data_IF_512475074425
#
_entry.id   IF_512475074425
#
_cell.length_a   1.000
_cell.length_b   1.000
_cell.length_c   1.000
_cell.angle_alpha   90.00
_cell.angle_beta   90.00
_cell.angle_gamma   90.00
#
_symmetry.space_group_name_H-M   'P 1'
#
loop_
_entity.id
_entity.type
_entity.pdbx_description
1 polymer ?
#
# COMPACT_ATOMS: atom_id res chain seq x y z
N UNK A 1 18.80 15.74 10.34
CA UNK A 1 18.48 15.10 9.27
C UNK A 1 17.59 16.12 8.47
N UNK A 2 17.99 16.41 7.26
CA UNK A 2 17.42 17.66 6.64
C UNK A 2 16.65 17.63 5.49
N UNK A 3 15.63 18.29 5.22
CA UNK A 3 14.20 18.04 4.89
C UNK A 3 14.47 16.92 3.55
N UNK A 4 15.77 17.25 2.64
CA UNK A 4 15.48 16.12 1.57
C UNK A 4 15.54 14.59 1.87
N UNK A 5 15.82 14.63 2.97
CA UNK A 5 16.11 13.16 3.51
C UNK A 5 15.18 12.39 3.68
N UNK A 6 13.87 13.13 4.23
CA UNK A 6 12.91 12.94 4.67
C UNK A 6 11.40 13.21 3.30
N UNK A 7 12.03 13.58 1.90
CA UNK A 7 10.98 13.18 1.05
C UNK A 7 10.88 11.89 0.47
N UNK A 8 12.41 11.18 0.55
CA UNK A 8 12.65 10.22 0.12
C UNK A 8 11.94 8.88 0.59
N UNK A 9 11.44 9.09 1.58
CA UNK A 9 10.92 7.79 2.33
C UNK A 9 9.39 8.02 2.42
N UNK A 10 8.53 8.85 1.20
CA UNK A 10 7.36 9.11 0.20
C UNK A 10 6.52 9.93 1.05
N UNK A 11 5.27 10.19 0.58
CA UNK A 11 4.16 11.07 0.24
C UNK A 11 4.20 11.47 1.89
N UNK A 12 4.04 13.27 1.98
CA UNK A 12 3.49 13.57 3.39
C UNK A 12 2.29 12.85 4.26
N UNK A 13 2.87 12.23 5.82
CA UNK A 13 1.64 11.38 5.74
C UNK A 13 1.70 10.13 5.89
N UNK A 14 2.50 9.34 5.24
CA UNK A 14 3.13 8.00 4.99
C UNK A 14 3.35 7.60 6.56
N UNK A 15 3.11 6.04 6.29
CA UNK A 15 4.11 5.22 7.57
C UNK A 15 4.75 5.34 7.33
N UNK A 16 5.71 5.30 6.26
CA UNK A 16 7.43 5.18 5.95
C UNK A 16 7.95 6.33 6.23
N UNK A 17 7.45 7.66 6.04
CA UNK A 17 7.92 8.99 6.29
C UNK A 17 8.08 9.33 7.86
N UNK A 18 6.41 8.67 8.70
CA UNK A 18 6.54 9.08 10.05
C UNK A 18 7.07 7.93 10.91
N UNK A 19 7.90 6.89 10.29
CA UNK A 19 8.94 5.91 10.75
C UNK A 19 10.07 6.59 10.94
N UNK A 20 10.27 7.01 9.88
CA UNK A 20 12.00 7.97 9.39
C UNK A 20 12.04 8.85 10.69
N UNK A 21 10.93 9.63 10.18
CA UNK A 21 10.81 11.36 11.53
C UNK A 21 10.86 10.67 12.70
N UNK A 22 10.62 9.39 13.60
CA UNK A 22 10.30 8.48 14.74
C UNK A 22 11.38 8.47 14.93
N UNK A 23 12.58 7.55 14.33
CA UNK A 23 13.79 7.24 14.52
C UNK A 23 14.46 8.29 14.88
N UNK A 24 14.84 9.09 14.05
CA UNK A 24 15.37 10.11 13.66
C UNK A 24 15.21 11.23 15.21
N UNK A 25 14.11 11.56 15.85
CA UNK A 25 13.27 12.33 16.90
C UNK A 25 13.99 11.15 18.29
N UNK A 26 13.71 10.01 18.06
CA UNK A 26 14.71 8.99 19.23
C UNK A 26 15.66 8.98 19.30
N UNK A 27 16.26 9.13 18.35
CA UNK A 27 17.88 9.14 17.90
C UNK A 27 18.84 10.82 18.70
N UNK A 28 17.66 11.66 18.49
CA UNK A 28 17.93 13.38 18.89
C UNK A 28 17.65 13.30 20.02
N UNK A 29 16.29 12.83 20.40
CA UNK A 29 16.23 12.53 22.19
C UNK A 29 16.79 12.11 22.73
N UNK A 30 17.57 10.99 22.34
CA UNK A 30 18.57 9.71 23.53
C UNK A 30 19.99 10.62 23.51
N UNK A 31 20.29 11.69 22.38
CA UNK A 31 21.61 12.16 22.63
C UNK A 31 20.89 13.14 23.19
N UNK A 32 20.22 14.24 23.41
CA UNK A 32 19.99 15.25 23.95
C UNK A 32 19.79 14.94 25.31
N UNK A 33 19.24 13.96 26.00
CA UNK A 33 19.38 13.33 27.44
C UNK A 33 20.22 12.75 27.91
N UNK A 34 21.36 11.90 27.03
CA UNK A 34 22.68 11.56 27.40
C UNK A 34 23.50 13.00 27.85
N UNK A 35 23.45 13.75 26.39
CA UNK A 35 24.26 15.40 26.47
C UNK A 35 23.69 16.02 27.98
N UNK A 36 22.31 16.28 28.46
CA UNK A 36 21.87 16.69 29.80
C UNK A 36 21.89 15.85 31.10
N UNK A 37 22.28 14.30 31.01
CA UNK A 37 22.59 13.60 31.71
C UNK A 37 24.24 13.97 31.90
N UNK A 38 25.34 13.84 31.31
CA UNK A 38 26.76 14.40 31.21
C UNK A 38 26.57 15.54 31.91
N UNK A 39 25.79 16.53 31.46
CA UNK A 39 26.49 18.08 31.86
C UNK A 39 25.88 18.14 33.61
N UNK A 40 24.41 16.93 34.04
CA UNK A 40 24.28 17.19 35.08
C UNK A 40 25.03 16.54 36.21
N UNK A 41 26.00 15.18 35.90
CA UNK A 41 26.91 14.26 36.85
C UNK A 41 27.72 15.31 37.00
N UNK A 42 28.93 16.18 35.84
CA UNK A 42 29.86 16.92 35.91
C UNK A 42 29.22 18.14 36.77
N UNK A 43 28.33 19.04 36.32
CA UNK A 43 27.47 19.86 37.05
C UNK A 43 27.76 19.49 38.73
N UNK A 44 27.44 18.21 39.28
CA UNK A 44 26.68 17.53 40.35
C UNK A 44 28.54 17.06 40.87
N UNK A 45 29.16 16.93 40.05
CA UNK A 45 30.60 17.02 40.99
C UNK A 45 31.38 18.08 41.12
N UNK A 46 30.86 18.89 40.56
CA UNK A 46 31.63 20.50 40.76
C UNK A 46 31.06 20.79 42.23
N UNK A 47 29.70 21.00 42.42
CA UNK A 47 28.80 21.37 43.39
C UNK A 47 29.05 20.39 44.85
N UNK A 48 28.90 18.68 44.65
CA UNK A 48 29.16 17.81 45.96
C UNK A 48 30.62 17.69 45.90
N UNK A 49 31.61 17.71 45.14
CA UNK A 49 32.74 17.46 46.11
C UNK A 49 33.73 18.77 47.08
N UNK A 50 33.86 19.68 46.93
CA UNK A 50 33.97 20.43 48.13
C UNK A 50 33.19 20.16 48.86
N UNK A 51 31.91 19.94 49.71
CA UNK A 51 31.09 19.50 50.70
C UNK A 51 31.69 18.04 51.18
N UNK A 52 31.91 16.72 50.04
CA UNK A 52 32.34 15.97 50.50
C UNK A 52 33.54 16.04 51.29
N UNK A 53 34.45 16.66 50.45
CA UNK A 53 36.30 17.04 50.59
C UNK A 53 36.17 17.42 52.25
N UNK A 54 35.41 18.74 52.81
CA UNK A 54 35.55 19.28 53.75
C UNK A 54 35.17 17.94 55.19
N UNK A 55 34.36 17.13 54.67
CA UNK A 55 33.84 15.75 55.47
C UNK A 55 34.81 14.60 55.42
N UNK A 56 36.01 14.70 54.88
CA UNK A 56 36.96 13.51 54.81
C UNK A 56 37.81 13.60 55.61
N UNK A 57 38.93 13.06 55.46
CA UNK A 57 40.04 13.23 56.16
C UNK A 57 41.11 13.72 55.39
N UNK A 58 41.91 14.48 55.44
CA UNK A 58 42.88 15.23 54.94
C UNK A 58 43.70 14.04 53.37
N UNK A 59 43.60 12.52 53.83
CA UNK A 59 44.61 12.07 53.11
C UNK A 59 43.37 11.73 52.06
N UNK A 60 41.90 11.87 52.31
CA UNK A 60 41.43 11.14 50.94
C UNK A 60 40.62 11.98 50.10
N UNK A 61 41.01 13.50 50.87
CA UNK A 61 40.29 14.55 50.00
C UNK A 61 40.48 15.02 48.29
N UNK A 62 41.51 13.68 47.98
CA UNK A 62 41.81 14.03 46.62
C UNK A 62 41.05 12.79 46.08
N UNK A 63 39.82 11.66 46.53
CA UNK A 63 39.27 11.13 45.91
C UNK A 63 37.88 11.34 46.67
N UNK A 64 37.22 12.83 46.79
CA UNK A 64 36.07 13.08 47.35
C UNK A 64 35.16 13.45 46.12
N UNK A 65 35.41 13.69 45.07
CA UNK A 65 34.55 13.27 43.79
C UNK A 65 33.81 12.09 43.00
N UNK A 66 34.90 11.33 44.11
CA UNK A 66 34.37 9.64 43.44
C UNK A 66 32.68 9.31 44.24
N UNK A 67 32.43 9.84 45.14
CA UNK A 67 31.55 9.69 45.90
C UNK A 67 30.31 10.40 45.19
N UNK A 68 29.98 11.37 44.80
CA UNK A 68 29.00 11.94 43.91
C UNK A 68 29.06 11.26 42.26
N UNK A 69 29.71 11.00 41.88
CA UNK A 69 29.99 10.06 40.39
C UNK A 69 29.52 9.15 40.50
N UNK A 70 29.56 8.04 42.04
CA UNK A 70 28.91 6.68 41.84
C UNK A 70 27.07 7.30 42.39
N UNK A 71 27.06 8.04 42.95
CA UNK A 71 25.49 8.54 43.40
C UNK A 71 24.60 8.76 41.88
N UNK A 72 25.58 9.57 41.37
CA UNK A 72 24.47 10.05 40.32
C UNK A 72 24.43 8.81 39.09
N UNK A 73 25.71 7.85 38.72
CA UNK A 73 25.77 6.96 38.07
C UNK A 73 24.76 6.24 38.68
N UNK A 74 24.50 5.44 39.72
CA UNK A 74 23.32 5.27 40.61
C UNK A 74 21.88 5.43 40.13
N UNK A 75 21.84 6.69 40.68
CA UNK A 75 20.65 7.38 40.04
C UNK A 75 20.26 7.09 38.66
N UNK A 76 21.82 7.36 37.65
CA UNK A 76 20.80 7.53 36.35
C UNK A 76 20.74 6.19 35.57
N UNK A 77 21.24 5.34 36.20
CA UNK A 77 21.18 3.62 35.74
C UNK A 77 19.66 3.00 36.40
N UNK A 78 19.27 3.78 37.57
CA UNK A 78 17.97 3.25 38.22
C UNK A 78 17.30 4.18 37.17
N UNK A 79 17.14 5.00 36.72
CA UNK A 79 16.11 5.91 35.89
C UNK A 79 16.03 4.95 34.23
N UNK A 80 17.39 4.89 33.66
CA UNK A 80 17.67 4.01 32.33
C UNK A 80 16.86 2.33 32.79
N UNK A 81 16.88 1.65 34.39
CA UNK A 81 16.43 0.28 34.48
C UNK A 81 14.67 0.35 34.41
N UNK A 82 14.37 1.68 35.03
CA UNK A 82 12.64 1.59 34.75
C UNK A 82 12.52 2.22 33.14
N UNK A 83 13.05 3.17 32.52
CA UNK A 83 12.50 3.38 31.33
C UNK A 83 12.78 1.70 30.32
N UNK A 84 14.07 1.17 30.44
CA UNK A 84 14.12 -0.38 30.04
C UNK A 84 12.89 -1.27 30.39
N UNK A 85 13.00 -1.65 31.76
CA UNK A 85 11.63 -1.99 32.32
C UNK A 85 10.44 -1.76 31.69
N UNK A 86 9.74 -0.58 31.33
CA UNK A 86 8.57 -0.16 31.03
C UNK A 86 8.29 -0.39 29.73
N UNK A 87 9.59 -0.35 28.62
CA UNK A 87 9.25 -0.80 27.24
C UNK A 87 8.83 -2.39 27.45
N UNK A 88 9.28 -3.05 27.88
CA UNK A 88 9.03 -4.42 28.56
C UNK A 88 7.97 -5.00 28.92
N UNK A 89 7.61 -4.38 29.37
CA UNK A 89 5.91 -4.11 30.32
C UNK A 89 6.12 -4.24 31.35
N UNK A 90 7.24 -4.60 32.11
CA UNK A 90 7.73 -5.48 33.01
C UNK A 90 7.27 -4.16 34.54
N UNK A 91 6.68 -4.46 35.00
CA UNK A 91 7.21 -3.40 36.33
C UNK A 91 8.55 -3.95 37.44
N UNK A 92 9.28 -2.80 37.35
CA UNK A 92 10.35 -2.68 38.42
C UNK A 92 9.89 -3.05 39.87
N UNK A 93 8.36 -3.20 40.08
CA UNK A 93 8.30 -3.64 41.66
C UNK A 93 8.40 -2.36 42.14
N UNK A 94 8.44 -2.12 43.62
CA UNK A 94 8.22 -1.47 44.47
C UNK A 94 9.32 -1.27 45.06
N UNK A 95 10.82 -2.14 45.01
CA UNK A 95 12.33 -1.91 44.99
C UNK A 95 12.92 -0.74 43.72
N UNK A 96 12.57 -0.93 43.16
CA UNK A 96 12.71 -0.10 41.50
C UNK A 96 12.34 1.73 42.47
N UNK A 97 11.15 1.66 42.55
CA UNK A 97 10.71 3.20 43.38
C UNK A 97 12.01 3.07 44.49
N UNK A 98 12.03 2.57 45.50
CA UNK A 98 12.79 2.96 46.48
C UNK A 98 14.31 2.63 45.93
N UNK A 99 14.85 2.19 45.27
CA UNK A 99 16.57 2.62 44.63
C UNK A 99 16.14 3.93 44.51
N UNK A 100 15.40 4.20 43.14
CA UNK A 100 15.12 5.85 42.44
C UNK A 100 15.27 6.84 44.05
N UNK A 101 14.55 6.30 44.68
CA UNK A 101 13.69 7.77 45.60
C UNK A 101 15.09 7.88 46.72
N UNK A 102 15.87 6.51 46.88
CA UNK A 102 17.29 6.87 47.62
C UNK A 102 18.09 7.13 46.89
N UNK A 103 18.17 6.78 45.91
CA UNK A 103 19.42 8.03 44.74
C UNK A 103 19.30 9.04 43.97
N UNK A 104 17.68 9.29 44.11
CA UNK A 104 17.59 10.67 43.81
C UNK A 104 17.70 11.65 44.87
N UNK A 105 17.33 11.40 46.37
CA UNK A 105 17.34 12.10 47.64
C UNK A 105 18.85 11.95 47.94
N UNK A 106 19.38 11.45 47.39
CA UNK A 106 21.29 11.34 47.69
C UNK A 106 22.19 12.34 47.01
N UNK A 107 21.47 11.91 45.47
CA UNK A 107 22.07 13.47 44.62
C UNK A 107 21.44 14.36 45.38
N UNK A 108 20.25 14.59 45.46
CA UNK A 108 19.79 15.91 45.99
C UNK A 108 20.20 16.61 47.31
N UNK A 109 20.63 15.63 48.12
CA UNK A 109 21.71 16.12 49.66
C UNK A 109 22.67 16.65 49.50
N UNK A 110 23.57 15.65 48.35
CA UNK A 110 24.81 15.93 48.31
C UNK A 110 24.75 17.58 47.26
N UNK A 111 24.08 17.90 46.50
CA UNK A 111 23.90 19.24 45.96
C UNK A 111 24.06 20.22 46.40
N UNK A 112 22.67 19.99 47.59
CA UNK A 112 22.03 21.23 48.69
C UNK A 112 23.36 21.05 50.20
N UNK A 113 23.65 20.32 50.35
CA UNK A 113 24.35 20.17 51.93
C UNK A 113 24.91 21.74 52.13
N UNK A 114 26.18 21.60 50.86
CA UNK A 114 26.80 22.95 51.96
C UNK A 114 25.99 24.47 52.01
N UNK A 115 24.82 24.60 50.73
CA UNK A 115 23.79 25.86 50.89
C UNK A 115 22.91 25.94 52.31
N UNK A 116 22.41 24.21 52.49
CA UNK A 116 21.60 24.14 53.65
C UNK A 116 22.20 24.40 55.09
N UNK A 117 23.51 24.09 54.94
CA UNK A 117 24.22 23.90 56.08
C UNK A 117 24.38 25.43 56.59
N UNK A 118 24.56 26.39 55.33
CA UNK A 118 24.88 28.08 55.55
C UNK A 118 23.56 28.77 55.62
N UNK A 119 22.30 27.97 55.60
CA UNK A 119 20.75 28.69 55.50
C UNK A 119 20.80 29.25 54.28
N UNK A 120 21.39 29.34 53.43
CA UNK A 120 21.36 29.79 51.88
C UNK A 120 20.43 29.19 51.03
N UNK A 121 18.77 29.40 51.59
CA UNK A 121 17.54 29.26 50.24
C UNK A 121 18.08 28.90 48.91
N UNK A 122 18.41 30.28 48.75
CA UNK A 122 18.85 30.42 46.98
C UNK A 122 19.39 29.67 46.63
N UNK A 123 20.63 29.35 47.28
CA UNK A 123 21.62 28.08 46.78
C UNK A 123 20.64 26.73 46.50
N UNK A 124 19.95 26.51 47.95
CA UNK A 124 19.30 24.89 47.79
C UNK A 124 18.24 25.38 46.67
N UNK A 125 17.61 26.01 46.14
CA UNK A 125 16.77 26.06 45.27
C UNK A 125 17.63 26.30 43.79
N UNK A 126 18.18 26.77 43.89
CA UNK A 126 19.51 26.80 42.80
C UNK A 126 19.84 25.32 42.06
N UNK A 127 20.44 24.67 43.34
CA UNK A 127 20.90 23.47 43.05
C UNK A 127 19.81 22.29 42.86
N UNK A 128 18.42 22.59 43.53
CA UNK A 128 17.31 21.58 42.97
C UNK A 128 16.82 22.01 41.67
N UNK A 129 17.22 22.70 40.66
CA UNK A 129 16.53 22.77 39.48
C UNK A 129 16.78 21.51 38.50
N UNK A 130 18.49 21.01 38.87
CA UNK A 130 19.01 20.05 37.79
C UNK A 130 18.49 18.82 37.92
N UNK A 131 18.41 18.48 39.64
CA UNK A 131 17.66 16.81 39.37
C UNK A 131 16.40 17.34 39.51
N UNK A 132 15.65 18.15 39.65
CA UNK A 132 14.31 18.95 39.20
C UNK A 132 14.01 18.11 38.06
N UNK A 133 14.71 18.71 36.73
CA UNK A 133 14.24 18.54 35.22
C UNK A 133 14.78 17.41 35.11
N UNK A 134 15.72 16.43 35.83
CA UNK A 134 16.04 15.26 35.20
C UNK A 134 15.06 14.36 35.49
N UNK A 135 14.08 14.71 36.76
CA UNK A 135 13.02 13.56 36.90
C UNK A 135 11.84 14.38 35.89
N UNK A 136 11.90 15.10 35.83
CA UNK A 136 10.38 15.75 34.60
C UNK A 136 10.89 15.11 33.10
N UNK A 137 12.18 15.04 33.11
CA UNK A 137 12.11 14.59 31.50
C UNK A 137 12.44 12.97 32.29
N UNK A 138 12.58 12.39 33.13
CA UNK A 138 12.27 10.86 33.01
C UNK A 138 10.91 10.60 32.96
N UNK A 139 10.02 11.53 33.65
CA UNK A 139 8.79 11.03 33.76
C UNK A 139 7.58 11.48 32.16
N UNK A 140 8.25 12.40 31.43
CA UNK A 140 7.87 12.66 30.43
C UNK A 140 8.49 12.04 29.36
N UNK A 141 9.30 11.95 29.49
CA UNK A 141 9.83 10.87 28.38
C UNK A 141 9.15 9.64 27.92
N UNK A 142 8.41 8.56 28.41
CA UNK A 142 8.01 7.74 28.32
C UNK A 142 6.70 8.11 27.90
N UNK A 143 5.80 9.44 28.15
CA UNK A 143 4.67 9.43 27.91
C UNK A 143 4.22 9.78 26.60
N UNK A 144 6.12 10.99 25.87
CA UNK A 144 6.06 11.31 24.40
C UNK A 144 5.96 9.85 23.54
N UNK A 145 6.77 9.38 23.80
CA UNK A 145 7.19 8.12 23.34
C UNK A 145 5.34 6.84 22.86
N UNK A 146 5.04 7.14 24.09
CA UNK A 146 3.86 6.29 24.08
C UNK A 146 2.84 6.76 22.84
N UNK A 147 2.15 7.85 22.91
CA UNK A 147 1.95 8.84 22.06
C UNK A 147 2.34 9.06 20.65
N UNK A 148 3.63 8.94 20.82
CA UNK A 148 4.13 9.09 19.49
C UNK A 148 3.87 7.47 18.59
N UNK A 149 4.20 6.21 19.62
CA UNK A 149 3.89 5.32 18.71
C UNK A 149 2.09 4.90 18.78
N UNK A 150 1.57 5.40 19.57
CA UNK A 150 -0.13 4.71 18.63
C UNK A 150 -0.37 5.77 18.20
N UNK A 151 0.46 6.97 17.60
CA UNK A 151 -0.11 7.73 16.14
C UNK A 151 0.58 7.15 15.24
N UNK A 152 1.81 6.27 15.08
CA UNK A 152 2.13 5.66 14.00
C UNK A 152 0.99 4.41 13.79
N UNK A 153 1.21 3.63 14.53
CA UNK A 153 -0.10 2.68 14.80
C UNK A 153 -1.05 2.75 13.95
N UNK A 154 -2.16 4.16 14.30
CA UNK A 154 -3.38 4.14 13.71
C UNK A 154 -2.93 4.86 12.88
N UNK A 155 -1.41 4.99 12.13
CA UNK A 155 -1.36 5.77 10.58
C UNK A 155 -1.18 4.13 9.84
N UNK A 156 -0.50 3.10 10.49
CA UNK A 156 -0.40 2.31 9.58
C UNK A 156 -1.36 1.15 9.74
N UNK A 157 -2.44 1.74 10.82
CA UNK A 157 -3.96 0.71 10.00
C UNK A 157 -4.97 1.53 9.42
N UNK A 158 -5.13 2.53 9.01
CA UNK A 158 -5.27 3.62 8.36
C UNK A 158 -4.69 3.14 6.69
N UNK A 159 -3.40 3.04 6.24
CA UNK A 159 -2.97 2.56 5.51
C UNK A 159 -3.04 1.05 5.11
N UNK A 160 -3.30 0.28 5.68
CA UNK A 160 -4.19 -1.45 5.94
C UNK A 160 -5.07 -1.13 5.59
N UNK A 161 -6.32 -0.49 6.27
CA UNK A 161 -7.75 -0.21 5.65
C UNK A 161 -7.45 0.24 4.33
N UNK A 162 -6.85 1.58 3.66
CA UNK A 162 -6.88 1.77 2.52
C UNK A 162 -6.39 0.66 1.26
N UNK A 163 -5.41 -0.08 1.79
CA UNK A 163 -4.73 -1.21 0.94
C UNK A 163 -5.77 -2.20 0.76
N UNK A 164 -6.76 -2.98 1.80
CA UNK A 164 -7.52 -3.94 1.51
C UNK A 164 -9.00 -3.01 0.93
N UNK A 165 -9.18 -2.34 0.90
CA UNK A 165 -10.22 -1.51 0.25
C UNK A 165 -10.06 -1.36 -1.64
N UNK A 166 -8.75 -1.35 -1.50
CA UNK A 166 -7.95 -1.15 -2.93
C UNK A 166 -8.16 -2.37 -3.65
N UNK A 167 -7.19 -3.67 -3.03
CA UNK A 167 -7.72 -4.99 -3.22
C UNK A 167 -9.22 -5.34 -3.51
N UNK A 168 -9.87 -5.18 -2.70
CA UNK A 168 -11.17 -5.46 -3.17
C UNK A 168 -11.94 -4.66 -3.72
N UNK A 169 -11.50 -3.34 -4.53
CA UNK A 169 -11.87 -3.05 -5.43
C UNK A 169 -11.05 -3.47 -6.63
N UNK A 170 -10.19 -4.03 -7.05
CA UNK A 170 -9.68 -4.65 -7.72
C UNK A 170 -9.98 -6.03 -8.03
N UNK A 171 -10.68 -6.72 -7.11
CA UNK A 171 -11.24 -8.01 -7.27
C UNK A 171 -12.25 -7.93 -7.51
N UNK A 172 -13.00 -6.75 -7.33
CA UNK A 172 -14.55 -6.41 -8.17
C UNK A 172 -14.51 -6.21 -9.33
N UNK A 173 -13.68 -5.13 -9.94
CA UNK A 173 -13.16 -4.71 -11.13
C UNK A 173 -12.74 -6.17 -11.81
N UNK A 174 -12.37 -6.85 -11.76
CA UNK A 174 -11.63 -8.30 -12.07
C UNK A 174 -12.45 -9.03 -12.35
N UNK A 175 -13.67 -9.30 -11.17
CA UNK A 175 -15.30 -10.44 -11.45
C UNK A 175 -16.05 -9.78 -12.36
N UNK A 176 -15.92 -8.26 -12.20
CA UNK A 176 -17.07 -7.56 -13.51
C UNK A 176 -16.36 -7.68 -14.71
N UNK A 177 -14.94 -7.76 -15.13
CA UNK A 177 -14.47 -8.12 -16.32
C UNK A 177 -14.25 -9.41 -17.00
N UNK A 178 -14.54 -10.35 -15.85
CA UNK A 178 -14.65 -11.56 -16.07
C UNK A 178 -16.55 -11.76 -16.99
N UNK A 179 -17.24 -11.86 -16.00
CA UNK A 179 -18.49 -11.74 -15.92
C UNK A 179 -18.72 -11.37 -17.48
N UNK A 180 -18.54 -10.13 -17.73
CA UNK A 180 -18.77 -9.21 -18.80
C UNK A 180 -17.98 -10.66 -20.47
N UNK A 181 -16.95 -10.62 -19.73
CA UNK A 181 -16.25 -11.48 -21.20
C UNK A 181 -17.03 -13.02 -20.99
N UNK A 182 -17.66 -13.67 -20.62
CA UNK A 182 -18.36 -14.60 -20.27
C UNK A 182 -19.89 -14.23 -20.54
N UNK A 183 -20.46 -13.42 -20.27
CA UNK A 183 -21.55 -12.81 -20.99
C UNK A 183 -21.41 -12.36 -23.14
N UNK A 184 -20.31 -12.02 -22.95
CA UNK A 184 -20.16 -11.81 -24.33
C UNK A 184 -19.32 -12.96 -25.20
N UNK A 185 -19.05 -13.77 -25.00
CA UNK A 185 -18.13 -15.17 -25.38
C UNK A 185 -20.28 -15.99 -25.26
N UNK A 186 -20.52 -15.91 -24.29
CA UNK A 186 -22.10 -16.79 -24.53
C UNK A 186 -22.80 -15.72 -25.76
N UNK A 187 -23.02 -14.75 -26.06
CA UNK A 187 -23.14 -14.28 -27.03
C UNK A 187 -22.95 -14.28 -27.90
N UNK A 188 -21.81 -14.66 -28.54
CA UNK A 188 -21.18 -15.02 -29.74
C UNK A 188 -21.11 -16.63 -29.52
N UNK A 189 -21.39 -16.99 -29.17
CA UNK A 189 -21.70 -18.61 -29.08
C UNK A 189 -23.13 -18.65 -29.76
N UNK A 190 -24.12 -18.02 -28.96
CA UNK A 190 -25.57 -17.74 -29.61
C UNK A 190 -25.41 -17.39 -30.82
N UNK A 191 -24.61 -16.44 -31.42
CA UNK A 191 -24.87 -16.18 -32.87
C UNK A 191 -24.49 -16.96 -33.93
N UNK A 192 -23.10 -17.52 -33.37
CA UNK A 192 -22.71 -18.49 -34.31
C UNK A 192 -23.71 -19.85 -34.34
N UNK A 193 -24.52 -20.47 -33.35
CA UNK A 193 -25.40 -21.18 -33.75
C UNK A 193 -26.39 -20.75 -34.32
N UNK A 194 -27.12 -19.42 -34.14
CA UNK A 194 -27.83 -18.94 -35.13
C UNK A 194 -27.77 -18.66 -36.54
N UNK A 195 -26.64 -18.44 -36.93
CA UNK A 195 -26.11 -18.48 -38.25
C UNK A 195 -26.03 -20.23 -39.14
N UNK A 196 -25.44 -20.70 -37.93
CA UNK A 196 -24.93 -22.56 -38.51
C UNK A 196 -26.87 -22.40 -38.77
N UNK A 197 -27.51 -22.59 -37.82
CA UNK A 197 -29.08 -22.57 -38.10
C UNK A 197 -29.58 -22.50 -39.44
N UNK A 198 -29.53 -21.07 -39.60
CA UNK A 198 -29.59 -20.06 -40.72
C UNK A 198 -29.19 -21.22 -42.27
N UNK A 199 -27.89 -21.32 -42.20
CA UNK A 199 -27.01 -21.62 -43.32
C UNK A 199 -27.73 -23.19 -43.44
N UNK A 200 -28.14 -24.09 -42.17
CA UNK A 200 -28.53 -25.33 -42.73
C UNK A 200 -30.10 -25.11 -43.18
N UNK A 201 -30.90 -24.01 -42.96
CA UNK A 201 -32.05 -23.66 -43.21
C UNK A 201 -32.32 -23.46 -45.34
N UNK A 202 -31.03 -22.71 -45.36
CA UNK A 202 -30.38 -22.49 -46.27
C UNK A 202 -30.30 -23.73 -47.48
N UNK A 203 -29.55 -24.37 -47.28
CA UNK A 203 -28.88 -25.62 -47.45
C UNK A 203 -30.57 -26.63 -47.92
N UNK A 204 -31.33 -26.78 -46.80
CA UNK A 204 -32.71 -27.44 -46.92
C UNK A 204 -33.53 -26.70 -48.16
N UNK A 205 -33.45 -25.12 -48.13
CA UNK A 205 -34.46 -24.88 -48.92
C UNK A 205 -33.40 -24.78 -50.28
N UNK A 206 -32.78 -25.01 -50.37
CA UNK A 206 -31.95 -24.94 -51.68
C UNK A 206 -31.72 -26.25 -52.22
N UNK A 207 -31.83 -27.67 -51.68
CA UNK A 207 -32.32 -28.90 -51.84
C UNK A 207 -33.42 -28.84 -52.01
N UNK A 208 -34.51 -28.57 -51.21
CA UNK A 208 -36.11 -28.56 -52.14
C UNK A 208 -36.26 -28.11 -53.06
N UNK A 209 -35.95 -26.73 -53.37
CA UNK A 209 -36.06 -25.96 -54.69
C UNK A 209 -35.21 -26.96 -55.80
N UNK A 210 -33.86 -27.77 -55.48
CA UNK A 210 -33.21 -29.05 -56.37
C UNK A 210 -34.18 -29.98 -56.68
N UNK A 211 -35.04 -30.31 -56.03
CA UNK A 211 -35.99 -31.64 -55.62
C UNK A 211 -36.92 -31.00 -57.16
N UNK A 212 -37.70 -30.08 -56.66
CA UNK A 212 -38.77 -29.19 -57.35
C UNK A 212 -38.32 -29.16 -58.66
N UNK A 213 -37.00 -28.59 -59.03
CA UNK A 213 -36.76 -28.60 -60.44
C UNK A 213 -36.48 -30.04 -61.40
N UNK A 214 -36.04 -30.72 -60.40
CA UNK A 214 -36.02 -32.02 -60.96
C UNK A 214 -37.42 -32.92 -61.12
N UNK A 215 -38.05 -32.23 -60.37
CA UNK A 215 -39.75 -33.12 -60.48
C UNK A 215 -40.09 -32.22 -61.55
N UNK A 216 -40.02 -30.82 -61.96
CA UNK A 216 -40.28 -30.29 -63.18
C UNK A 216 -39.66 -30.76 -64.38
N UNK A 217 -38.44 -31.35 -64.49
CA UNK A 217 -37.44 -31.52 -65.44
C UNK A 217 -38.24 -32.99 -66.04
N UNK A 218 -38.46 -33.87 -64.44
CA UNK A 218 -39.49 -34.97 -65.14
C UNK A 218 -40.84 -34.92 -65.42
N UNK A 219 -41.47 -34.12 -64.74
CA UNK A 219 -43.11 -33.66 -65.63
C UNK A 219 -42.60 -33.33 -66.56
N UNK A 220 -42.32 -32.26 -67.57
CA UNK A 220 -42.09 -31.67 -68.22
C UNK A 220 -41.01 -32.64 -69.37
N UNK A 221 -40.63 -33.99 -69.44
CA UNK A 221 -40.28 -35.17 -70.07
C UNK A 221 -41.60 -35.83 -70.11
N UNK A 222 -42.25 -36.19 -68.69
CA UNK A 222 -43.02 -37.12 -69.13
C UNK A 222 -44.36 -36.30 -70.43
N UNK A 223 -44.70 -35.19 -70.15
CA UNK A 223 -45.10 -34.39 -71.09
C UNK A 223 -44.95 -34.32 -71.99
N UNK A 224 -43.52 -34.32 -72.75
CA UNK A 224 -43.30 -34.59 -73.86
C UNK A 224 -43.31 -35.64 -74.37
N UNK A 225 -42.76 -36.96 -73.12
CA UNK A 225 -42.97 -38.40 -73.95
C UNK A 225 -44.17 -39.10 -74.06
N UNK A 226 -45.52 -38.27 -73.56
CA UNK A 226 -47.13 -38.63 -73.94
C UNK A 226 -47.11 -37.73 -75.68
N UNK A 227 -46.89 -36.35 -75.39
CA UNK A 227 -46.57 -35.66 -76.65
C UNK A 227 -46.47 -36.62 -77.89
N UNK A 228 -44.68 -36.94 -77.63
CA UNK A 228 -44.65 -37.72 -78.89
C UNK A 228 -45.12 -39.60 -79.20
N UNK A 229 -45.76 -39.83 -78.24
CA UNK A 229 -46.32 -41.26 -78.02
C UNK A 229 -47.74 -40.67 -79.17
N UNK A 230 -48.23 -39.62 -78.36
CA UNK A 230 -49.20 -39.09 -79.52
C UNK A 230 -48.80 -38.51 -81.09
N UNK A 231 -48.15 -37.90 -80.78
CA UNK A 231 -47.50 -37.62 -82.42
C UNK A 231 -47.10 -38.77 -83.25
N UNK A 232 -46.42 -39.80 -82.55
CA UNK A 232 -45.96 -41.19 -83.25
C UNK A 232 -47.28 -42.21 -83.35
N UNK A 233 -48.49 -41.56 -82.76
CA UNK A 233 -49.48 -42.44 -83.24
C UNK A 233 -50.66 -41.60 -84.31
N UNK A 234 -50.38 -40.84 -84.05
CA UNK A 234 -51.12 -39.61 -85.53
C UNK A 234 -49.78 -40.41 -86.69
N UNK A 235 -48.75 -40.08 -86.69
CA UNK A 235 -47.83 -40.54 -87.76
C UNK A 235 -48.38 -41.78 -87.90
N UNK A 236 -48.31 -42.62 -87.24
CA UNK A 236 -48.59 -44.09 -87.91
C UNK A 236 -49.91 -44.08 -88.65
N UNK A 237 -51.01 -43.17 -88.11
CA UNK A 237 -52.17 -43.12 -88.96
C UNK A 237 -52.05 -42.69 -90.56
N UNK A 238 -51.15 -41.59 -90.66
CA UNK A 238 -50.41 -40.85 -91.39
C UNK A 238 -49.91 -41.63 -92.47
N UNK A 239 -48.70 -42.28 -92.24
CA UNK A 239 -48.07 -43.25 -93.07
C UNK A 239 -48.81 -44.79 -93.59
N UNK A 240 -50.00 -44.97 -93.07
CA UNK A 240 -50.87 -46.19 -93.54
C UNK A 240 -51.74 -45.36 -94.76
N UNK A 241 -51.44 -44.30 -95.09
CA UNK A 241 -51.89 -43.67 -96.07
C UNK A 241 -50.57 -42.86 -97.16
N UNK A 242 -49.27 -43.79 -96.75
CA UNK A 242 -48.62 -42.98 -97.86
C UNK A 242 -48.12 -43.74 -98.99
N UNK A 243 -48.00 -43.99 -100.44
CA UNK A 243 -47.35 -44.66 -101.38
C UNK A 243 -46.05 -44.71 -101.60
N UNK A 244 -45.21 -45.80 -101.30
CA UNK A 244 -44.18 -46.15 -101.38
C UNK A 244 -43.37 -46.01 -102.72
N UNK A 245 -42.21 -45.16 -102.65
CA UNK A 245 -41.42 -44.84 -103.97
C UNK A 245 -39.70 -45.94 -104.16
N UNK A 246 -39.66 -46.05 -105.18
CA UNK A 246 -38.51 -47.40 -105.93
C UNK A 246 -37.32 -46.77 -105.77
N UNK A 247 -36.43 -47.34 -106.06
CA UNK A 247 -34.80 -47.03 -105.71
C UNK A 247 -34.03 -45.93 -106.84
N UNK A 248 -32.95 -45.64 -106.51
CA UNK A 248 -31.66 -44.97 -107.33
C UNK A 248 -30.61 -45.21 -106.29
N UNK A 249 -29.39 -45.53 -107.18
CA UNK A 249 -28.02 -45.17 -106.63
C UNK A 249 -27.37 -44.20 -107.85
N UNK A 250 -26.02 -43.98 -107.78
CA UNK A 250 -25.12 -43.35 -106.79
C UNK A 250 -24.23 -41.95 -106.97
N UNK A 251 -23.33 -41.16 -106.35
CA UNK A 251 -22.35 -40.65 -106.46
C UNK A 251 -22.18 -40.27 -105.34
N UNK A 252 -20.70 -39.51 -104.86
CA UNK A 252 -19.28 -39.56 -105.48
C UNK A 252 -18.26 -38.94 -104.16
N UNK A 253 -17.15 -39.31 -103.71
CA UNK A 253 -16.00 -38.77 -103.57
C UNK A 253 -16.04 -37.41 -102.67
N UNK A 254 -14.93 -37.64 -101.18
CA UNK A 254 -14.06 -37.06 -100.83
C UNK A 254 -14.12 -35.84 -100.19
N UNK A 255 -13.39 -34.91 -99.54
CA UNK A 255 -11.90 -35.36 -98.94
C UNK A 255 -11.89 -34.87 -97.63
N UNK A 256 -11.05 -35.64 -96.74
CA UNK A 256 -10.26 -35.92 -95.46
C UNK A 256 -9.80 -34.72 -94.63
N UNK A 257 -9.78 -35.02 -93.33
CA UNK A 257 -8.48 -34.32 -92.25
C UNK A 257 -8.82 -33.49 -91.41
N UNK A 258 -8.08 -32.96 -90.40
CA UNK A 258 -7.05 -33.80 -89.56
C UNK A 258 -7.06 -34.16 -87.99
N UNK A 259 -6.42 -35.27 -87.68
CA UNK A 259 -5.82 -35.53 -86.39
C UNK A 259 -5.36 -34.64 -85.65
N UNK A 260 -5.65 -34.32 -84.48
CA UNK A 260 -5.01 -33.93 -83.21
C UNK A 260 -5.22 -34.80 -81.73
N UNK A 261 -4.05 -35.48 -81.39
CA UNK A 261 -3.14 -35.50 -80.41
C UNK A 261 -3.80 -35.48 -79.32
N UNK A 262 -2.99 -36.42 -77.89
CA UNK A 262 -3.76 -36.33 -76.49
C UNK A 262 -2.47 -35.61 -75.80
N UNK A 263 -3.47 -35.10 -75.30
CA UNK A 263 -2.42 -34.25 -74.00
C UNK A 263 -2.93 -34.40 -72.57
N UNK A 264 -1.83 -35.27 -72.05
CA UNK A 264 -1.75 -35.70 -70.89
C UNK A 264 -2.24 -34.40 -69.49
N UNK A 265 -3.12 -35.21 -68.62
CA UNK A 265 -2.70 -33.90 -67.39
C UNK A 265 -2.42 -35.44 -66.23
N UNK A 266 -0.95 -34.89 -66.09
CA UNK A 266 -0.08 -34.93 -64.14
C UNK A 266 -0.83 -36.22 -63.46
N UNK A 267 -0.25 -37.38 -63.21
CA UNK A 267 -0.29 -38.42 -62.52
C UNK A 267 0.27 -37.30 -61.01
N UNK A 268 -0.25 -37.54 -59.94
CA UNK A 268 -0.06 -37.35 -58.58
C UNK A 268 -0.68 -38.17 -57.38
N UNK A 269 -0.10 -39.43 -57.42
CA UNK A 269 -0.62 -40.10 -56.28
C UNK A 269 0.31 -39.85 -55.05
N UNK A 270 0.32 -39.85 -53.79
CA UNK A 270 -0.47 -40.98 -52.79
C UNK A 270 -0.69 -39.93 -51.52
N UNK A 271 -2.04 -40.96 -51.04
CA UNK A 271 -1.92 -40.80 -49.43
C UNK A 271 -0.32 -40.85 -48.36
N UNK A 272 -0.64 -39.37 -47.62
CA UNK A 272 -0.78 -39.92 -45.61
C UNK A 272 0.06 -39.07 -45.72
N UNK A 273 -0.81 -38.41 -44.10
CA UNK A 273 -0.60 -37.72 -43.54
C UNK A 273 -1.67 -37.45 -42.39
N UNK A 274 -1.60 -38.57 -41.70
CA UNK A 274 -2.21 -38.65 -40.19
C UNK A 274 -1.76 -37.47 -39.85
N UNK A 275 -2.38 -36.81 -38.76
CA UNK A 275 -1.34 -36.02 -37.60
C UNK A 275 -1.67 -37.11 -36.49
N UNK A 276 -0.45 -37.97 -35.62
CA UNK A 276 -0.21 -38.23 -34.91
C UNK A 276 -0.90 -38.00 -33.77
N UNK A 277 -1.46 -38.45 -32.52
CA UNK A 277 -1.82 -37.24 -30.92
C UNK A 277 -0.06 -38.10 -30.60
N UNK A 278 -0.08 -36.94 -30.10
CA UNK A 278 1.28 -36.84 -29.24
C UNK A 278 0.92 -37.51 -28.05
N UNK A 279 1.87 -38.31 -28.02
CA UNK A 279 2.46 -39.51 -26.89
C UNK A 279 1.80 -38.73 -25.44
N UNK A 280 0.95 -39.01 -24.83
CA UNK A 280 1.12 -39.30 -22.89
C UNK A 280 2.60 -39.59 -22.81
N UNK A 281 3.15 -38.60 -22.06
CA UNK A 281 4.43 -39.14 -21.34
C UNK A 281 4.11 -38.94 -19.85
N UNK A 282 3.37 -40.45 -19.29
CA UNK A 282 3.31 -40.42 -17.93
C UNK A 282 4.59 -39.52 -17.03
N UNK A 283 4.18 -38.48 -16.74
CA UNK A 283 5.59 -38.43 -15.48
C UNK A 283 4.20 -38.50 -14.36
N UNK A 284 4.19 -39.55 -13.54
CA UNK A 284 4.19 -40.15 -12.23
C UNK A 284 4.76 -38.75 -11.33
N UNK A 285 3.98 -38.11 -10.56
CA UNK A 285 4.33 -37.22 -9.17
C UNK A 285 2.82 -36.85 -8.42
N UNK A 286 2.71 -37.95 -7.55
CA UNK A 286 2.07 -37.56 -6.99
C UNK A 286 1.07 -36.57 -6.28
N UNK A 287 -0.09 -35.98 -6.47
CA UNK A 287 -0.85 -35.22 -5.85
C UNK A 287 -1.61 -35.91 -4.79
N UNK A 288 -1.75 -35.54 -3.82
CA UNK A 288 -1.92 -36.36 -2.51
C UNK A 288 -3.88 -36.22 -2.45
N UNK A 289 -4.14 -37.91 -2.17
CA UNK A 289 -5.78 -38.07 -2.18
C UNK A 289 -6.50 -37.41 -0.92
N UNK A 290 -6.85 -36.56 -1.34
CA UNK A 290 -7.90 -35.86 -0.02
C UNK A 290 -8.91 -36.74 0.48
N UNK A 291 -8.93 -37.22 1.28
CA UNK A 291 -9.83 -38.02 2.46
C UNK A 291 -11.53 -37.55 1.64
N UNK A 292 -12.08 -38.91 1.28
CA UNK A 292 -13.41 -39.53 1.43
C UNK A 292 -14.44 -38.88 2.46
N UNK A 293 -15.19 -37.61 2.37
CA UNK A 293 -15.80 -36.75 3.45
C UNK A 293 -16.78 -37.58 3.45
N UNK A 294 -16.76 -38.72 5.04
CA UNK A 294 -17.88 -39.17 5.17
C UNK A 294 -19.53 -38.41 5.08
N UNK A 295 -20.73 -38.59 4.59
CA UNK A 295 -21.50 -37.41 4.51
C UNK A 295 -22.80 -37.62 5.83
N UNK A 296 -22.19 -38.67 6.37
CA UNK A 296 -22.59 -38.84 7.73
C UNK A 296 -22.49 -38.35 9.09
N UNK A 297 -20.66 -37.62 9.06
CA UNK A 297 -20.37 -37.21 9.97
C UNK A 297 -21.08 -35.44 10.74
N UNK A 298 -21.62 -35.98 11.52
CA UNK A 298 -22.62 -34.93 12.32
C UNK A 298 -21.27 -33.53 12.94
N UNK A 299 -21.87 -32.34 12.85
CA UNK A 299 -20.80 -31.46 13.56
C UNK A 299 -20.11 -31.38 14.63
N UNK A 300 -20.38 -32.63 15.19
CA UNK A 300 -19.42 -32.46 16.93
C UNK A 300 -18.25 -32.84 16.35
N UNK A 301 -18.07 -33.94 15.33
CA UNK A 301 -16.84 -34.78 15.17
C UNK A 301 -15.62 -33.70 14.57
N UNK A 302 -16.09 -32.85 13.69
CA UNK A 302 -15.38 -32.11 13.00
C UNK A 302 -14.82 -31.10 13.93
N UNK A 303 -15.04 -30.68 14.90
CA UNK A 303 -14.36 -29.67 16.12
C UNK A 303 -13.22 -30.30 17.08
N UNK A 304 -13.32 -31.83 17.23
CA UNK A 304 -12.18 -32.49 17.37
C UNK A 304 -11.21 -32.65 16.79
N UNK A 305 -11.19 -33.10 14.96
CA UNK A 305 -9.77 -33.16 14.54
C UNK A 305 -8.90 -31.99 14.19
N UNK A 306 -9.49 -30.71 14.39
CA UNK A 306 -9.25 -29.34 14.38
C UNK A 306 -7.88 -28.79 15.55
N UNK A 307 -7.84 -29.58 16.29
CA UNK A 307 -6.89 -29.70 17.54
C UNK A 307 -5.54 -31.06 17.33
N UNK A 308 -5.65 -31.47 16.61
CA UNK A 308 -4.63 -32.09 16.38
C UNK A 308 -3.32 -32.53 15.37
N UNK A 309 -3.72 -31.25 14.46
CA UNK A 309 -2.90 -30.67 13.64
C UNK A 309 -2.02 -29.43 13.52
N UNK A 310 -1.02 -29.24 14.85
CA UNK A 310 0.45 -28.79 14.77
C UNK A 310 1.30 -29.16 14.25
N UNK A 311 2.62 -28.62 13.88
CA UNK A 311 3.86 -29.32 13.53
C UNK A 311 4.78 -28.87 14.62
N UNK A 312 5.35 -30.20 15.69
CA UNK A 312 6.13 -30.16 16.71
C UNK A 312 7.24 -28.88 16.06
N UNK A 313 7.69 -28.56 17.23
CA UNK A 313 8.80 -27.32 16.88
C UNK A 313 10.11 -28.20 17.50
N UNK A 314 11.15 -28.07 16.77
CA UNK A 314 12.24 -28.88 17.18
C UNK A 314 13.10 -28.23 18.13
N UNK A 315 13.32 -29.72 19.26
CA UNK A 315 13.95 -28.98 20.52
C UNK A 315 15.56 -28.96 20.03
N UNK A 316 15.51 -27.81 20.69
CA UNK A 316 17.03 -27.37 20.74
C UNK A 316 17.91 -28.31 21.71
N UNK A 317 18.92 -28.85 22.08
CA UNK A 317 19.58 -29.27 22.49
C UNK A 317 20.59 -28.50 24.00
N UNK A 318 20.37 -28.99 24.92
CA UNK A 318 21.34 -28.07 25.90
C UNK A 318 23.02 -28.30 25.49
N UNK A 319 23.97 -27.67 25.59
CA UNK A 319 25.28 -27.71 25.19
C UNK A 319 26.10 -26.88 26.72
N UNK A 320 26.14 -27.77 27.60
CA UNK A 320 27.43 -26.95 28.88
C UNK A 320 28.61 -25.97 27.56
N UNK A 321 28.71 -25.14 28.10
CA UNK A 321 30.27 -24.41 28.17
C UNK A 321 30.11 -23.27 29.20
N UNK A 322 31.72 -23.97 29.56
CA UNK A 322 32.45 -23.08 30.67
C UNK A 322 33.21 -22.16 30.26
N UNK A 323 33.97 -20.64 30.65
CA UNK A 323 35.07 -20.54 30.66
C UNK A 323 35.23 -19.22 29.47
N UNK A 324 35.14 -18.20 29.72
CA UNK A 324 36.30 -16.75 28.91
C UNK A 324 36.27 -15.58 29.25
N UNK A 325 37.63 -15.38 30.51
CA UNK A 325 37.85 -14.23 30.82
C UNK A 325 38.13 -13.82 29.82
N UNK A 326 37.85 -12.22 28.93
CA UNK A 326 38.98 -11.03 28.59
C UNK A 326 38.36 -10.23 28.05
N UNK A 327 38.43 -8.60 28.68
CA UNK A 327 39.35 -7.98 28.60
C UNK A 327 38.95 -7.38 26.72
N UNK A 328 38.38 -5.91 26.59
CA UNK A 328 39.30 -5.05 25.83
C UNK A 328 38.49 -4.06 26.45
N UNK A 329 39.94 -2.94 26.97
CA UNK A 329 39.79 -1.66 26.93
C UNK A 329 40.97 -1.36 25.94
N UNK A 330 40.30 -0.32 25.16
CA UNK A 330 41.37 0.33 24.05
C UNK A 330 40.56 1.62 23.86
N UNK A 331 41.07 2.58 24.22
CA UNK A 331 40.90 3.76 23.52
C UNK A 331 41.51 4.18 22.56
N UNK A 332 41.26 5.02 21.73
CA UNK A 332 42.15 5.95 20.62
C UNK A 332 40.98 7.15 20.19
N UNK A 333 41.89 8.26 20.24
CA UNK A 333 41.59 9.88 20.33
C UNK A 333 40.81 10.67 19.07
N UNK A 334 40.04 11.31 19.26
CA UNK A 334 39.65 12.54 18.76
C UNK A 334 41.28 13.57 18.59
N UNK A 335 41.28 14.57 17.94
CA UNK A 335 40.14 15.26 17.00
C UNK A 335 40.58 15.76 15.69
N UNK A 336 39.95 15.90 14.75
CA UNK A 336 40.44 16.80 13.42
C UNK A 336 40.09 17.92 13.56
N UNK A 337 40.44 19.28 13.90
CA UNK A 337 40.33 20.63 14.18
C UNK A 337 40.33 21.33 12.97
N UNK A 338 39.17 21.56 12.77
CA UNK A 338 38.77 22.74 11.45
C UNK A 338 38.55 24.04 11.82
N UNK A 339 39.77 24.92 11.81
CA UNK A 339 39.80 26.37 11.88
C UNK A 339 39.53 26.75 10.39
N UNK A 340 38.14 27.50 10.33
CA UNK A 340 38.13 28.02 9.32
C UNK A 340 38.70 29.61 10.09
N UNK A 341 39.05 30.90 9.04
CA UNK A 341 39.60 31.86 9.30
C UNK A 341 38.34 33.11 8.88
N UNK A 342 38.57 33.18 10.28
CA UNK A 342 38.20 34.39 9.90
C UNK A 342 38.71 35.81 10.26
N UNK A 343 38.32 36.14 8.82
CA UNK A 343 38.86 37.73 8.10
C UNK A 343 37.96 38.74 8.47
N UNK A 344 38.97 39.91 9.44
CA UNK A 344 38.39 40.84 9.80
C UNK A 344 37.77 41.55 8.72
N UNK A 345 36.30 42.19 8.83
CA UNK A 345 35.41 42.65 7.53
C UNK A 345 35.30 43.86 8.34
N UNK A 346 35.52 45.13 8.73
CA UNK A 346 35.63 46.45 8.92
C UNK A 346 33.76 47.02 8.89
N UNK A 347 33.89 47.49 10.13
CA UNK A 347 32.49 48.31 10.50
C UNK A 347 31.89 49.31 8.74
N UNK A 348 31.00 49.04 8.41
CA UNK A 348 30.23 49.70 7.52
C UNK A 348 28.60 49.88 8.13
N UNK A 349 28.22 51.09 8.27
CA UNK A 349 26.98 51.53 8.93
C UNK A 349 26.01 50.76 8.29
N UNK A 350 25.08 49.59 9.07
CA UNK A 350 23.92 48.55 8.31
C UNK A 350 22.98 49.83 7.69
N UNK A 351 22.57 49.77 6.92
CA UNK A 351 21.00 50.19 6.14
C UNK A 351 20.00 49.95 7.00
N UNK A 352 18.98 50.77 7.42
CA UNK A 352 18.07 50.31 8.10
C UNK A 352 16.75 49.57 7.27
N UNK A 353 16.52 48.40 7.99
CA UNK A 353 15.77 47.44 7.42
C UNK A 353 14.61 48.35 6.90
N UNK A 354 14.48 48.41 5.45
CA UNK A 354 13.62 48.61 5.06
C UNK A 354 12.43 47.56 5.67
N UNK A 355 10.74 47.48 5.74
CA UNK A 355 10.08 46.80 6.55
C UNK A 355 9.92 45.71 5.26
N UNK A 356 10.24 44.63 4.91
CA UNK A 356 9.65 43.94 4.04
C UNK A 356 7.90 43.93 3.62
N UNK A 357 7.70 43.97 2.47
CA UNK A 357 6.26 44.44 1.75
C UNK A 357 5.56 42.93 2.40
N UNK A 358 4.62 43.26 3.28
CA UNK A 358 3.71 42.62 4.18
C UNK A 358 3.23 41.32 2.98
N UNK A 359 3.57 40.46 3.16
CA UNK A 359 3.18 39.40 2.64
C UNK A 359 1.51 39.38 2.05
N UNK A 360 1.12 38.91 1.38
CA UNK A 360 -0.76 38.53 0.92
C UNK A 360 -1.17 38.41 2.30
N UNK A 361 -2.06 39.28 2.66
CA UNK A 361 -2.51 38.99 4.08
C UNK A 361 -3.26 37.85 4.53
N UNK A 362 -3.01 37.15 5.62
CA UNK A 362 -3.79 35.69 6.07
C UNK A 362 -5.76 36.28 5.64
N UNK A 363 -5.96 35.14 5.10
CA UNK A 363 -7.81 35.37 4.78
C UNK A 363 -8.31 35.76 5.63
N UNK A 364 -7.96 35.58 7.44
CA UNK A 364 -8.76 35.52 8.13
C UNK A 364 -8.38 36.94 9.06
N UNK A 365 -7.44 37.75 8.62
CA UNK A 365 -7.08 39.18 8.76
C UNK A 365 -7.83 40.40 7.61
N UNK A 366 -8.78 39.75 6.84
CA UNK A 366 -9.32 41.11 6.07
C UNK A 366 -9.76 42.05 7.03
N UNK A 367 -10.02 43.55 6.86
CA UNK A 367 -10.28 44.48 7.43
C UNK A 367 -11.73 44.44 7.40
N UNK A 368 -12.90 43.83 6.25
CA UNK A 368 -14.15 43.43 5.96
C UNK A 368 -14.90 42.89 6.90
N UNK A 369 -13.93 41.40 7.80
CA UNK A 369 -14.47 40.38 8.36
C UNK A 369 -15.47 40.47 9.53
N UNK A 370 -16.92 40.41 8.86
CA UNK A 370 -17.93 39.91 10.51
C UNK A 370 -17.66 39.23 11.55
N UNK A 371 -17.94 39.89 12.48
CA UNK A 371 -17.39 39.96 13.94
C UNK A 371 -17.97 38.31 14.13
N UNK A 372 -18.65 37.65 13.73
CA UNK A 372 -19.44 36.52 14.21
C UNK A 372 -18.11 35.55 12.81
N UNK A 373 -17.43 36.00 12.32
CA UNK A 373 -16.28 34.81 11.40
C UNK A 373 -15.18 35.22 12.59
N UNK A 374 -15.02 36.03 13.70
CA UNK A 374 -14.12 35.89 15.07
C UNK A 374 -12.26 36.57 14.03
N UNK A 375 -12.11 37.72 13.20
CA UNK A 375 -11.30 38.64 12.59
C UNK A 375 -10.18 38.06 13.22
N UNK A 376 -8.57 37.49 13.31
CA UNK A 376 -6.96 37.58 13.54
C UNK A 376 -7.39 36.13 14.61
N UNK A 377 -8.38 35.66 14.62
CA UNK A 377 -8.48 34.36 15.21
C UNK A 377 -7.99 33.22 13.60
N UNK A 378 -6.84 32.32 14.41
CA UNK A 378 -6.09 31.08 13.79
C UNK A 378 -7.80 30.24 13.20
N UNK A 379 -7.66 29.50 12.33
CA UNK A 379 -9.05 28.67 12.18
C UNK A 379 -9.35 27.45 13.24
N UNK A 380 -7.81 26.80 13.78
CA UNK A 380 -7.72 25.87 14.75
C UNK A 380 -8.19 26.21 16.28
N UNK A 381 -8.51 27.08 16.20
CA UNK A 381 -9.57 27.71 17.39
C UNK A 381 -10.86 28.38 17.25
N UNK A 382 -11.59 28.12 16.54
CA UNK A 382 -12.64 28.68 16.02
C UNK A 382 -13.72 27.66 16.82
N UNK A 383 -14.71 28.09 16.86
CA UNK A 383 -16.10 27.40 17.58
C UNK A 383 -16.65 27.17 16.17
N UNK A 384 -17.60 25.93 16.31
CA UNK A 384 -18.55 24.90 15.24
C UNK A 384 -19.27 26.74 14.44
N UNK A 385 -19.87 27.61 15.16
CA UNK A 385 -20.36 28.51 14.86
C UNK A 385 -19.68 29.77 14.46
N UNK A 386 -18.68 29.66 14.81
CA UNK A 386 -17.70 30.74 13.74
C UNK A 386 -16.83 30.24 12.71
N UNK A 387 -16.51 29.04 12.65
CA UNK A 387 -16.69 28.52 11.76
C UNK A 387 -17.93 28.65 10.21
N UNK A 388 -18.62 27.77 11.04
CA UNK A 388 -19.73 28.09 9.71
C UNK A 388 -19.90 29.53 9.42
N UNK A 389 -19.90 30.21 10.53
CA UNK A 389 -20.17 31.33 9.94
C UNK A 389 -18.66 32.13 8.78
N UNK A 390 -17.82 31.81 9.16
CA UNK A 390 -16.73 31.56 8.16
C UNK A 390 -16.78 30.87 6.84
N UNK A 391 -17.59 29.76 6.62
CA UNK A 391 -18.22 29.01 5.71
C UNK A 391 -19.17 29.35 4.69
N UNK A 392 -19.98 30.63 5.55
CA UNK A 392 -20.78 31.35 4.76
C UNK A 392 -20.49 32.69 3.82
N UNK A 393 -19.90 33.55 4.84
CA UNK A 393 -18.88 34.29 4.25
C UNK A 393 -18.29 34.40 3.15
N UNK A 394 -17.43 33.20 3.42
CA UNK A 394 -16.41 32.30 2.27
C UNK A 394 -17.20 32.28 0.73
N UNK A 395 -18.87 31.62 0.54
CA UNK A 395 -19.26 31.08 -0.22
C UNK A 395 -19.98 32.57 -0.91
N UNK A 396 -20.49 33.43 -0.23
CA UNK A 396 -20.53 35.09 -0.49
C UNK A 396 -20.28 35.11 -1.33
N UNK A 397 -18.43 35.00 -1.60
CA UNK A 397 -17.49 35.50 -2.58
C UNK A 397 -17.22 34.86 -3.75
N UNK A 398 -17.27 35.17 -4.89
CA UNK A 398 -17.34 34.59 -6.23
C UNK A 398 -16.37 34.20 -6.44
N UNK A 399 -15.02 35.13 -5.81
CA UNK A 399 -13.32 34.56 -6.14
C UNK A 399 -12.82 33.59 -5.54
N UNK A 400 -13.79 33.09 -4.27
CA UNK A 400 -13.46 32.11 -3.37
C UNK A 400 -13.57 30.69 -3.54
N UNK A 401 -12.27 29.62 -4.02
CA UNK A 401 -12.66 28.55 -4.19
C UNK A 401 -13.14 27.87 -3.19
N UNK A 402 -13.91 25.82 -3.23
CA UNK A 402 -13.92 25.64 -1.94
C UNK A 402 -13.03 25.24 -1.04
N UNK A 403 -11.69 24.79 -1.52
CA UNK A 403 -10.68 24.61 -0.69
C UNK A 403 -9.93 25.71 0.13
N UNK A 404 -10.02 26.89 -0.51
CA UNK A 404 -9.84 28.09 0.13
C UNK A 404 -11.03 28.50 1.47
N UNK A 405 -12.01 28.16 1.32
CA UNK A 405 -13.31 28.52 1.99
C UNK A 405 -12.54 27.49 3.43
N UNK A 406 -12.36 26.39 3.53
CA UNK A 406 -12.31 25.49 4.24
C UNK A 406 -10.87 26.00 4.66
N UNK A 407 -9.85 26.01 4.31
CA UNK A 407 -8.82 26.72 5.07
C UNK A 407 -8.64 27.66 5.91
N UNK A 408 -10.18 29.17 5.01
CA UNK A 408 -10.37 30.13 6.10
C UNK A 408 -11.06 29.47 7.32
N UNK A 409 -11.76 28.61 7.25
CA UNK A 409 -12.89 28.28 8.29
C UNK A 409 -12.07 27.14 9.03
N UNK A 410 -11.07 26.53 9.10
CA UNK A 410 -10.91 25.25 9.89
C UNK A 410 -10.96 24.16 9.08
N UNK A 411 -12.04 24.07 8.13
CA UNK A 411 -12.75 22.50 7.88
C UNK A 411 -12.17 22.39 6.58
N UNK A 412 -12.64 21.30 6.66
CA UNK A 412 -12.22 20.10 4.80
C UNK A 412 -13.73 20.83 3.91
N UNK A 413 -13.28 20.39 2.93
CA UNK A 413 -14.10 20.97 1.75
C UNK A 413 -15.53 20.14 1.69
N UNK A 414 -15.85 19.18 2.26
CA UNK A 414 -17.02 18.41 2.31
C UNK A 414 -17.86 19.08 3.27
N UNK A 415 -17.20 19.38 4.56
CA UNK A 415 -18.25 20.36 4.92
C UNK A 415 -18.75 21.57 4.73
N UNK A 416 -17.47 22.01 3.81
CA UNK A 416 -18.21 23.22 3.30
C UNK A 416 -19.37 23.22 2.26
N UNK A 417 -19.29 21.87 1.47
CA UNK A 417 -20.38 21.09 0.66
C UNK A 417 -21.50 21.00 1.22
N UNK A 418 -21.67 20.23 2.71
CA UNK A 418 -22.99 20.78 3.40
C UNK A 418 -23.57 21.66 3.58
N UNK A 419 -22.94 22.63 4.18
CA UNK A 419 -23.21 23.96 4.23
C UNK A 419 -23.87 24.66 3.13
N UNK A 420 -23.15 24.38 2.11
CA UNK A 420 -23.54 25.01 0.40
C UNK A 420 -24.97 24.54 0.57
N UNK A 421 -25.19 23.17 0.80
CA UNK A 421 -26.76 22.09 0.11
C UNK A 421 -27.27 22.52 1.06
N UNK A 422 -26.90 22.91 1.99
CA UNK A 422 -28.24 23.72 3.60
C UNK A 422 -28.54 24.96 3.15
N UNK A 423 -27.93 25.56 2.76
CA UNK A 423 -28.35 26.92 2.30
C UNK A 423 -29.24 27.33 0.99
N UNK A 424 -28.53 26.19 0.14
CA UNK A 424 -29.86 26.27 -0.86
C UNK A 424 -31.38 25.30 -1.28
N UNK A 425 -31.15 25.00 0.02
CA UNK A 425 -32.59 24.81 0.72
C UNK A 425 -33.42 25.78 1.28
#
# INVERSE_FOLDING_TARGET
MGRKKLEEFGPPGSAARLRAGLVAADRFISFVTWGVAAGMIVWSMLNATPYVADHLAPEWRATAFVLPLVVDLAFLGSLRADEIASRHKVSGGVWAGVLRLFTGAGSVFLNIGHAAEKGDWTGVFQHLITPGILVLLAEAGPVYRCRLAGRLDDVELAEAKKAEVERARREQEAERRRRQAQEDADREAERQRQEAERLREQEWEDERRRLELEDQREESRAKRALEARRLDLEEKRLALHRPVPAPQAPAATAPAAPVRVPVASVASAPRTGVPAPQALTGAANGLPVAPEADPDATAADRAAQAVSALPAAPQAPAALRKDATASVAAAQAAPGRVTARIEDQEDEPAPQPVPAPAGPGKDWDLPDLPADCAPGRVPDLLTDEQARARIVYGLLRTDWTQRRIGAFAGRSATTVNKVKAALAK
#
